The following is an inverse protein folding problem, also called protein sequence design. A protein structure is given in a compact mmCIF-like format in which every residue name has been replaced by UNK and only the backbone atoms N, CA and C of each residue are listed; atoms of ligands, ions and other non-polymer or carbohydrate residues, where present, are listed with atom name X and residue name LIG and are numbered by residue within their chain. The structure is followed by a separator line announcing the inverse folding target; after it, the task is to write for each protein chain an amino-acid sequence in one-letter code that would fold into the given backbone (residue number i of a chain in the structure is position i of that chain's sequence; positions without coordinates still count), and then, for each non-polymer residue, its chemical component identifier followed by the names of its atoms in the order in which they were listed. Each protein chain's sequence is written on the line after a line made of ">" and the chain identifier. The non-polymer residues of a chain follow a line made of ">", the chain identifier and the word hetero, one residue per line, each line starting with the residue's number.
data_IF_134609931931
#
_entry.id   IF_134609931931
#
_cell.length_a   1.000
_cell.length_b   1.000
_cell.length_c   1.000
_cell.angle_alpha   90.00
_cell.angle_beta   90.00
_cell.angle_gamma   90.00
#
_symmetry.space_group_name_H-M   'P 1'
#
loop_
_entity.id
_entity.type
_entity.pdbx_description
1 polymer ?
#
# COMPACT_ATOMS: atom_id res chain seq x y z
N UNK A 1 -2.37 13.13 6.12
CA UNK A 1 -0.73 13.28 7.28
C UNK A 1 0.12 14.34 6.56
N UNK A 2 0.86 15.00 7.56
CA UNK A 2 1.95 15.22 7.28
C UNK A 2 3.03 14.60 5.97
N UNK A 3 3.22 13.24 5.99
CA UNK A 3 3.52 12.52 5.34
C UNK A 3 2.62 12.37 3.56
N UNK A 4 2.01 12.22 3.66
CA UNK A 4 1.06 12.25 2.44
C UNK A 4 1.44 13.39 1.51
N UNK A 5 0.87 14.45 2.24
CA UNK A 5 1.06 15.49 1.79
C UNK A 5 2.59 15.66 1.06
N UNK A 6 3.35 15.72 1.85
CA UNK A 6 5.08 15.75 1.39
C UNK A 6 4.88 15.02 0.02
N UNK A 7 4.65 13.83 -0.33
CA UNK A 7 4.45 12.74 -1.37
C UNK A 7 3.90 13.77 -2.72
N UNK A 8 2.68 14.48 -2.32
CA UNK A 8 2.24 15.34 -3.37
C UNK A 8 2.74 16.48 -3.81
N UNK A 9 3.64 16.71 -2.95
CA UNK A 9 4.71 18.05 -3.20
C UNK A 9 6.03 17.96 -4.29
N UNK A 10 6.02 16.21 -4.03
CA UNK A 10 7.43 15.64 -5.04
C UNK A 10 6.52 15.21 -6.19
N UNK A 11 5.20 14.48 -6.37
CA UNK A 11 4.73 14.21 -7.53
C UNK A 11 4.60 14.81 -8.94
N UNK A 12 5.57 14.71 -9.69
CA UNK A 12 5.61 15.54 -11.31
C UNK A 12 4.11 15.94 -11.97
N UNK A 13 2.98 16.04 -11.75
CA UNK A 13 1.99 15.67 -12.03
C UNK A 13 1.04 16.88 -11.20
N UNK A 14 1.38 16.98 -9.55
CA UNK A 14 0.99 17.62 -9.04
C UNK A 14 1.04 19.28 -9.73
N UNK A 15 -0.19 19.84 -10.01
CA UNK A 15 -0.74 21.45 -10.68
C UNK A 15 0.06 22.46 -8.95
N UNK A 16 1.25 23.25 -8.70
CA UNK A 16 1.74 24.05 -8.11
C UNK A 16 0.96 25.35 -8.06
N UNK A 17 -0.11 25.37 -6.96
CA UNK A 17 -0.92 26.33 -7.09
C UNK A 17 -1.02 27.08 -6.09
N UNK A 18 0.54 26.72 -5.34
CA UNK A 18 0.88 27.91 -4.19
C UNK A 18 2.30 28.23 -3.89
N UNK A 19 2.89 28.42 -5.04
CA UNK A 19 4.05 29.10 -4.52
C UNK A 19 4.27 30.58 -4.54
N UNK A 20 3.83 31.22 -3.21
CA UNK A 20 4.46 32.33 -2.99
C UNK A 20 5.85 32.44 -2.48
N UNK A 21 6.93 32.40 -2.75
CA UNK A 21 8.06 32.86 -1.97
C UNK A 21 7.81 33.76 -0.89
N UNK A 22 7.42 33.51 0.27
CA UNK A 22 7.26 34.27 1.39
C UNK A 22 8.40 34.42 2.77
N UNK A 23 9.07 35.20 2.88
CA UNK A 23 9.90 35.82 3.91
C UNK A 23 9.48 35.53 5.07
N UNK A 24 9.38 34.13 5.64
CA UNK A 24 8.83 34.05 6.86
C UNK A 24 9.96 32.87 7.45
N UNK A 25 10.50 32.65 8.31
CA UNK A 25 11.35 31.44 8.97
C UNK A 25 10.56 30.61 9.27
N UNK A 26 9.94 29.10 8.56
CA UNK A 26 9.14 28.51 8.67
C UNK A 26 8.91 27.69 8.02
N UNK A 27 8.58 27.55 6.31
CA UNK A 27 8.31 26.78 5.64
C UNK A 27 8.90 25.45 4.96
N UNK A 28 8.50 24.55 5.31
CA UNK A 28 8.94 23.10 4.51
C UNK A 28 8.91 23.46 3.29
N UNK A 29 10.18 22.99 2.44
CA UNK A 29 10.35 23.92 0.99
C UNK A 29 10.40 22.53 0.67
N UNK A 30 10.23 22.48 -0.40
CA UNK A 30 10.22 20.98 -2.00
C UNK A 30 11.79 20.50 -1.70
N UNK A 31 12.77 20.78 -1.23
CA UNK A 31 13.99 20.62 -0.68
C UNK A 31 14.30 19.90 0.25
N UNK A 32 13.70 20.62 0.95
CA UNK A 32 13.44 19.98 2.78
C UNK A 32 12.56 18.47 2.38
N UNK A 33 11.36 18.51 1.83
CA UNK A 33 10.88 17.60 1.63
C UNK A 33 11.65 16.34 0.62
N UNK A 34 12.03 16.87 -0.44
CA UNK A 34 12.90 15.85 -1.03
C UNK A 34 14.38 15.16 -0.29
N UNK A 35 14.83 16.05 0.81
CA UNK A 35 16.21 15.30 1.69
C UNK A 35 15.00 14.38 2.82
N UNK A 36 13.96 15.06 3.24
CA UNK A 36 13.46 14.00 4.03
C UNK A 36 12.55 12.83 3.71
N UNK A 37 12.25 13.02 2.11
CA UNK A 37 12.10 11.65 1.86
C UNK A 37 13.35 10.72 1.34
N UNK A 38 14.42 11.10 1.39
CA UNK A 38 15.84 10.38 0.62
C UNK A 38 16.33 9.57 2.54
N UNK A 39 16.21 10.15 3.54
CA UNK A 39 16.70 9.99 5.21
C UNK A 39 15.08 8.48 5.67
N UNK A 40 13.95 8.85 4.72
CA UNK A 40 13.30 7.94 4.66
C UNK A 40 12.69 6.92 4.46
N UNK A 41 13.55 7.03 3.16
CA UNK A 41 14.25 5.85 2.18
C UNK A 41 15.04 4.81 3.09
N UNK A 42 16.20 5.69 3.40
CA UNK A 42 17.06 4.74 4.35
C UNK A 42 16.61 4.13 5.71
N UNK A 43 15.65 4.86 6.38
CA UNK A 43 15.00 4.51 7.77
C UNK A 43 13.93 3.15 7.11
N UNK A 44 13.24 3.37 6.81
CA UNK A 44 11.90 2.55 6.21
C UNK A 44 10.95 2.69 4.75
N UNK A 45 12.37 1.47 3.85
CA UNK A 45 12.13 1.45 2.90
C UNK A 45 10.83 0.65 2.90
N UNK A 46 10.53 -0.13 3.50
CA UNK A 46 9.11 -1.03 2.99
C UNK A 46 7.91 0.44 3.39
N UNK A 47 7.39 1.02 4.25
CA UNK A 47 6.69 2.41 4.31
C UNK A 47 6.38 2.95 3.27
N UNK A 48 7.86 3.81 2.89
CA UNK A 48 7.63 4.71 1.82
C UNK A 48 7.49 4.13 0.45
N UNK A 49 7.67 2.77 0.16
CA UNK A 49 7.49 2.22 -1.11
C UNK A 49 6.08 2.07 -0.90
N UNK A 50 4.98 1.36 0.02
CA UNK A 50 3.61 1.03 0.48
C UNK A 50 3.22 3.03 -0.09
N UNK A 51 3.52 3.71 0.65
CA UNK A 51 2.43 4.79 0.84
C UNK A 51 3.04 5.58 -0.70
N UNK A 52 4.14 5.37 -1.41
CA UNK A 52 4.45 5.63 -3.02
C UNK A 52 3.42 4.77 -3.59
N UNK A 53 3.66 3.63 -3.49
CA UNK A 53 2.68 2.46 -4.17
C UNK A 53 0.88 2.81 -4.02
N UNK A 54 0.97 3.34 -3.00
CA UNK A 54 -0.39 3.26 -2.76
C UNK A 54 -1.52 5.39 -3.29
N UNK A 55 -0.05 5.78 -3.18
CA UNK A 55 -0.73 7.46 -3.59
C UNK A 55 -0.53 7.86 -5.18
N UNK A 56 0.98 7.57 -5.79
CA UNK A 56 1.44 8.09 -6.84
C UNK A 56 1.05 6.67 -7.81
N UNK A 57 0.76 5.77 -7.40
CA UNK A 57 0.49 4.54 -8.29
C UNK A 57 1.83 4.36 -8.90
N UNK A 58 3.33 4.25 -8.64
CA UNK A 58 4.19 4.14 -9.33
C UNK A 58 4.48 2.73 -9.38
N UNK A 59 4.90 2.07 -10.26
CA UNK A 59 4.85 0.78 -10.21
C UNK A 59 6.44 0.41 -9.97
N UNK A 60 7.08 0.63 -9.54
CA UNK A 60 8.59 0.56 -9.76
C UNK A 60 8.34 0.80 -7.94
N UNK A 61 7.69 1.70 -7.16
CA UNK A 61 7.48 1.25 -6.17
C UNK A 61 6.33 0.39 -5.29
N UNK A 62 5.39 0.17 -5.96
CA UNK A 62 4.75 -1.28 -6.12
C UNK A 62 5.65 -2.02 -6.00
N UNK A 63 6.71 -2.89 -7.05
CA UNK A 63 7.40 -3.69 -7.54
C UNK A 63 8.04 -3.90 -6.36
N UNK A 64 8.82 -2.91 -5.66
CA UNK A 64 10.24 -2.72 -3.96
C UNK A 64 8.91 -2.98 -2.94
N UNK A 65 8.03 -2.29 -2.50
CA UNK A 65 6.62 -3.29 -1.70
C UNK A 65 6.69 -4.10 -1.80
N UNK A 66 6.62 -5.18 -2.58
CA UNK A 66 5.96 -6.60 -3.16
C UNK A 66 7.19 -8.01 -2.93
N UNK A 67 8.68 -7.25 -3.33
CA UNK A 67 9.60 -7.91 -2.89
C UNK A 67 9.80 -7.82 -1.80
N UNK A 68 9.97 -6.91 -0.92
CA UNK A 68 9.68 -6.66 0.51
C UNK A 68 8.64 -7.78 1.31
N UNK A 69 7.66 -7.26 1.21
CA UNK A 69 6.16 -7.98 1.67
C UNK A 69 6.60 -9.41 1.70
N UNK A 70 7.42 -9.82 0.51
CA UNK A 70 7.07 -11.39 0.05
C UNK A 70 8.51 -11.91 0.85
N UNK A 71 9.75 -11.65 0.79
CA UNK A 71 10.69 -11.67 2.23
C UNK A 71 9.91 -12.04 3.40
N UNK A 72 9.62 -10.89 4.00
CA UNK A 72 8.92 -11.35 5.57
C UNK A 72 8.14 -12.28 5.50
N UNK A 73 6.88 -12.46 4.36
CA UNK A 73 5.96 -13.54 4.38
C UNK A 73 6.82 -14.81 4.16
N UNK A 74 7.77 -15.19 3.95
CA UNK A 74 8.76 -16.56 3.70
C UNK A 74 9.22 -16.23 4.92
N UNK A 75 9.41 -15.65 5.68
CA UNK A 75 9.74 -15.43 6.85
C UNK A 75 8.95 -16.23 7.95
N UNK A 76 7.46 -15.29 8.12
CA UNK A 76 6.26 -15.37 8.72
C UNK A 76 5.36 -16.55 8.35
N UNK A 77 5.37 -17.54 7.47
CA UNK A 77 4.69 -18.99 7.12
C UNK A 77 4.25 -19.25 7.97
N UNK A 78 2.88 -19.45 8.05
CA UNK A 78 2.60 -20.14 9.59
C UNK A 78 2.40 -22.20 8.60
N UNK A 79 2.67 -22.82 9.91
CA UNK A 79 2.58 -24.50 9.46
C UNK A 79 1.71 -25.10 8.70
N UNK A 80 0.31 -24.60 8.51
CA UNK A 80 -0.77 -24.95 8.49
C UNK A 80 -0.47 -24.56 6.63
N UNK A 81 -0.84 -23.12 6.50
CA UNK A 81 -0.28 -22.84 5.09
C UNK A 81 1.16 -22.72 4.15
N UNK A 82 1.89 -23.11 5.01
CA UNK A 82 3.00 -24.16 4.43
C UNK A 82 2.59 -25.43 3.58
N UNK A 83 2.18 -26.03 4.32
CA UNK A 83 1.97 -27.51 4.46
C UNK A 83 0.53 -27.76 3.34
N UNK A 84 -0.24 -26.78 3.45
CA UNK A 84 -1.35 -26.81 2.22
C UNK A 84 -0.58 -25.95 1.27
N UNK A 85 0.20 -25.08 1.10
CA UNK A 85 0.83 -24.59 -0.51
C UNK A 85 1.89 -25.48 -1.13
N UNK A 86 2.79 -26.38 -0.26
CA UNK A 86 3.79 -27.62 -0.63
C UNK A 86 4.30 -26.87 -1.79
N UNK A 87 4.02 -27.51 -3.15
CA UNK A 87 5.01 -27.46 -4.24
C UNK A 87 4.66 -25.98 -4.99
N UNK A 88 4.12 -25.23 -5.04
CA UNK A 88 3.00 -24.10 -5.11
C UNK A 88 3.68 -23.02 -4.14
N UNK A 89 4.13 -23.15 -3.12
CA UNK A 89 4.39 -21.94 -2.10
C UNK A 89 4.76 -20.81 -2.46
N UNK A 90 5.55 -20.61 -3.56
CA UNK A 90 6.43 -19.31 -4.17
C UNK A 90 5.11 -18.77 -4.73
N UNK A 91 4.44 -19.51 -6.07
CA UNK A 91 3.31 -18.67 -6.33
C UNK A 91 1.83 -18.42 -5.37
N UNK A 92 1.67 -19.22 -4.38
CA UNK A 92 0.67 -18.90 -3.19
C UNK A 92 1.15 -17.38 -2.29
N UNK A 93 2.65 -17.14 -2.26
CA UNK A 93 3.24 -15.86 -1.54
C UNK A 93 3.29 -14.76 -2.84
N UNK A 94 3.55 -14.52 -4.01
CA UNK A 94 3.42 -14.05 -5.14
C UNK A 94 2.13 -13.19 -5.05
N UNK A 95 1.02 -14.35 -4.64
CA UNK A 95 -0.53 -13.88 -5.16
C UNK A 95 -0.88 -12.97 -4.04
N UNK A 96 -0.63 -13.82 -2.76
CA UNK A 96 -1.07 -13.32 -1.70
C UNK A 96 -0.42 -11.81 -0.92
N UNK A 97 0.66 -11.75 -1.46
CA UNK A 97 1.38 -10.68 -1.04
C UNK A 97 0.50 -9.31 -2.51
N UNK A 98 0.10 -9.97 -3.47
CA UNK A 98 -0.11 -9.17 -4.34
C UNK A 98 -1.60 -8.41 -4.26
N UNK A 99 -2.37 -9.52 -3.89
CA UNK A 99 -3.76 -8.75 -3.22
C UNK A 99 -3.94 -8.27 -2.16
N UNK A 100 -2.71 -8.59 -1.03
CA UNK A 100 -2.23 -7.96 -0.20
C UNK A 100 -2.52 -6.22 -0.51
N UNK A 101 -1.09 -5.81 -1.07
CA UNK A 101 -0.91 -4.64 -1.45
C UNK A 101 -1.82 -4.22 -2.40
N UNK A 102 -2.68 -4.85 -3.43
CA UNK A 102 -3.56 -4.56 -4.11
C UNK A 102 -4.98 -3.50 -3.19
N UNK A 103 -5.07 -4.87 -1.94
CA UNK A 103 -6.38 -4.43 -1.05
C UNK A 103 -6.12 -3.27 -0.17
N UNK A 104 -4.79 -3.11 -0.07
CA UNK A 104 -3.99 -1.91 1.33
C UNK A 104 -4.23 -1.08 0.19
N UNK A 105 -4.25 -0.74 -1.21
CA UNK A 105 -3.79 0.28 -1.88
C UNK A 105 -5.18 0.70 -2.25
N UNK A 106 -6.18 0.33 -1.93
CA UNK A 106 -7.54 0.45 -2.42
C UNK A 106 -7.85 1.69 -1.32
N UNK A 107 -7.60 1.33 -0.09
CA UNK A 107 -7.74 2.44 1.29
C UNK A 107 -7.41 3.66 1.51
N UNK A 108 -6.45 4.24 0.40
CA UNK A 108 -5.83 5.36 -0.02
C UNK A 108 -7.16 6.44 -0.54
N UNK A 109 -7.97 6.56 0.26
CA UNK A 109 -9.00 8.18 0.17
C UNK A 109 -8.32 9.24 1.25
N UNK A 110 -7.78 10.13 1.02
CA UNK A 110 -7.74 11.26 1.57
C UNK A 110 -7.89 12.54 1.49
N UNK A 111 -8.34 12.89 2.58
CA UNK A 111 -9.42 13.91 2.96
C UNK A 111 -9.35 15.60 1.67
N UNK A 112 -7.86 15.72 1.49
CA UNK A 112 -7.03 16.26 0.25
C UNK A 112 -6.98 16.12 -1.12
N UNK A 113 -7.42 14.55 -0.76
CA UNK A 113 -7.55 14.15 -2.16
C UNK A 113 -8.62 13.21 -2.65
N UNK A 114 -10.21 13.05 -2.45
CA UNK A 114 -10.78 12.30 -2.37
C UNK A 114 -11.17 11.47 -4.05
N UNK A 115 -10.80 10.37 -3.62
CA UNK A 115 -11.56 9.63 -5.30
C UNK A 115 -13.07 9.63 -5.30
N UNK A 116 -13.31 10.62 -6.62
CA UNK A 116 -15.09 10.91 -6.81
C UNK A 116 -15.72 9.87 -7.17
N UNK A 117 -14.86 8.48 -7.04
CA UNK A 117 -15.87 7.31 -7.18
C UNK A 117 -16.73 6.71 -5.81
N UNK A 118 -16.26 7.73 -4.90
CA UNK A 118 -17.04 7.28 -3.43
C UNK A 118 -16.69 5.45 -3.40
N UNK A 119 -15.99 5.34 -3.85
CA UNK A 119 -15.24 3.18 -3.52
C UNK A 119 -16.11 2.78 -4.46
N UNK A 120 -16.43 2.90 -5.60
CA UNK A 120 -16.94 2.32 -6.65
C UNK A 120 -16.15 1.37 -7.64
N UNK A 121 -15.07 2.30 -7.90
CA UNK A 121 -14.39 1.82 -8.84
C UNK A 121 -14.84 2.73 -10.13
N UNK A 122 -15.72 3.16 -10.50
CA UNK A 122 -16.61 3.95 -11.33
C UNK A 122 -17.01 5.53 -11.33
N UNK A 123 -17.19 6.09 -12.04
CA UNK A 123 -17.51 7.15 -12.46
C UNK A 123 -18.62 7.34 -13.54
N UNK A 124 -19.72 7.41 -13.73
CA UNK A 124 -20.54 7.53 -14.86
C UNK A 124 -20.44 6.13 -15.77
N UNK A 125 -20.38 5.16 -15.73
CA UNK A 125 -19.82 3.90 -16.16
C UNK A 125 -18.52 3.76 -16.50
N UNK A 126 -17.50 4.78 -16.28
CA UNK A 126 -16.44 4.98 -16.47
C UNK A 126 -15.55 4.49 -15.94
N UNK A 127 -14.08 3.85 -15.95
CA UNK A 127 -13.34 3.43 -14.84
C UNK A 127 -12.79 4.33 -14.70
N UNK A 128 -12.66 4.95 -13.02
CA UNK A 128 -12.52 5.98 -12.27
C UNK A 128 -10.83 6.33 -12.74
N UNK A 129 -10.28 7.55 -13.25
CA UNK A 129 -9.48 7.82 -13.57
C UNK A 129 -7.86 7.91 -12.85
N UNK A 130 -8.70 8.04 -11.22
CA UNK A 130 -7.92 8.24 -9.92
C UNK A 130 -7.91 6.91 -9.48
N UNK A 131 -8.58 5.93 -9.21
CA UNK A 131 -7.90 4.74 -8.33
C UNK A 131 -7.78 3.57 -9.30
N UNK A 132 -8.15 4.12 -10.83
CA UNK A 132 -7.92 2.79 -12.14
C UNK A 132 -9.07 1.58 -11.94
N UNK A 133 -10.54 1.89 -11.62
CA UNK A 133 -11.74 1.01 -11.62
C UNK A 133 -10.94 -0.09 -9.46
N UNK A 134 -10.06 0.24 -9.27
CA UNK A 134 -10.25 -0.32 -7.59
C UNK A 134 -11.09 -0.30 -7.17
N UNK A 135 -11.20 1.22 -6.52
CA UNK A 135 -12.41 1.72 -6.04
C UNK A 135 -11.28 2.20 -4.21
N UNK A 136 -12.64 2.21 -3.28
CA UNK A 136 -11.90 2.56 -1.90
C UNK A 136 -11.94 1.37 -1.44
N UNK A 137 -13.21 0.49 -1.71
CA UNK A 137 -13.68 -0.82 -0.70
C UNK A 137 -12.70 -2.42 -0.36
N UNK A 138 -12.39 -2.71 0.87
CA UNK A 138 -11.56 -2.93 0.95
C UNK A 138 -12.16 -4.73 0.40
N UNK A 139 -11.26 -5.72 -0.32
CA UNK A 139 -11.44 -6.96 -1.18
C UNK A 139 -12.25 -8.01 0.15
N UNK A 140 -13.36 -8.34 -0.15
CA UNK A 140 -14.00 -8.91 0.03
C UNK A 140 -13.46 -10.73 0.23
N UNK A 141 -13.45 -11.14 1.81
CA UNK A 141 -12.55 -12.66 2.33
C UNK A 141 -13.07 -13.18 1.04
N UNK A 142 -14.34 -12.90 0.36
CA UNK A 142 -14.87 -14.48 -0.39
C UNK A 142 -14.03 -14.06 -2.16
N UNK A 143 -13.96 -12.80 -2.55
CA UNK A 143 -13.45 -12.75 -3.33
C UNK A 143 -11.93 -12.90 -3.14
N UNK A 144 -11.03 -12.73 -1.91
CA UNK A 144 -9.61 -13.30 -1.95
C UNK A 144 -10.09 -14.80 -2.48
N UNK A 145 -10.95 -15.44 -1.28
CA UNK A 145 -10.97 -17.04 -1.25
C UNK A 145 -11.06 -17.54 -2.63
N UNK A 146 -12.04 -17.01 -3.47
CA UNK A 146 -12.28 -17.20 -4.75
C UNK A 146 -11.13 -17.40 -5.81
N UNK A 147 -10.21 -16.21 -5.81
CA UNK A 147 -8.87 -16.12 -6.34
C UNK A 147 -7.89 -17.29 -5.96
N UNK A 148 -7.69 -17.63 -4.77
CA UNK A 148 -7.00 -18.69 -4.57
C UNK A 148 -7.16 -19.87 -4.52
N UNK A 149 -8.32 -20.25 -4.69
CA UNK A 149 -9.02 -21.84 -5.33
C UNK A 149 -8.65 -21.93 -6.34
N UNK A 150 -8.30 -21.03 -7.36
CA UNK A 150 -7.88 -21.16 -8.43
C UNK A 150 -6.20 -21.75 -8.48
N UNK A 151 -5.61 -21.59 -7.45
CA UNK A 151 -4.24 -21.79 -7.58
C UNK A 151 -3.91 -23.24 -6.36
N UNK A 152 -4.87 -23.36 -5.76
CA UNK A 152 -4.62 -24.09 -4.48
C UNK A 152 -5.91 -24.90 -4.55
N UNK A 153 -5.82 -26.58 -3.82
CA UNK A 153 -7.07 -26.75 -3.56
C UNK A 153 -7.21 -26.69 -1.70
N UNK A 154 -8.24 -25.97 -1.56
CA UNK A 154 -8.46 -25.46 -0.36
C UNK A 154 -10.10 -25.34 0.48
N UNK A 155 -9.95 -25.85 1.20
CA UNK A 155 -11.90 -25.99 1.47
C UNK A 155 -11.98 -24.66 2.18
N UNK A 156 -13.18 -23.66 1.89
CA UNK A 156 -13.27 -22.75 2.84
C UNK A 156 -13.37 -22.38 4.47
N UNK A 157 -13.47 -23.24 5.27
CA UNK A 157 -13.68 -23.75 6.41
C UNK A 157 -11.87 -23.76 6.92
N UNK A 158 -10.74 -23.83 6.19
CA UNK A 158 -9.75 -23.92 6.51
C UNK A 158 -8.90 -22.53 5.69
N UNK A 159 -9.67 -22.07 4.59
CA UNK A 159 -9.47 -20.27 4.11
C UNK A 159 -9.99 -19.56 5.15
N UNK A 160 -11.19 -19.44 5.99
CA UNK A 160 -11.20 -18.32 7.14
C UNK A 160 -10.72 -19.15 8.36
N UNK A 161 -10.16 -20.23 8.95
CA UNK A 161 -9.51 -20.45 10.02
C UNK A 161 -7.93 -20.48 9.97
N UNK A 162 -7.18 -20.30 8.77
CA UNK A 162 -6.20 -20.22 8.46
C UNK A 162 -5.17 -19.54 7.60
N UNK A 163 -5.96 -19.08 6.30
CA UNK A 163 -5.34 -18.09 5.65
C UNK A 163 -5.93 -17.01 5.55
N UNK A 164 -7.15 -16.35 5.99
CA UNK A 164 -7.68 -14.96 6.35
C UNK A 164 -6.89 -14.43 7.30
N UNK A 165 -6.98 -14.99 8.75
CA UNK A 165 -5.78 -14.64 9.78
C UNK A 165 -4.84 -14.52 9.24
N UNK A 166 -3.71 -15.04 8.51
CA UNK A 166 -2.68 -14.58 8.10
C UNK A 166 -2.70 -13.56 6.79
N UNK A 167 -3.49 -13.73 6.00
CA UNK A 167 -3.72 -12.41 5.13
C UNK A 167 -4.36 -11.25 6.16
N UNK A 168 -4.61 -10.84 7.16
CA UNK A 168 -4.87 -9.94 7.76
C UNK A 168 -4.12 -9.13 8.44
N UNK A 169 -3.27 -10.51 8.73
CA UNK A 169 -2.56 -9.89 9.99
C UNK A 169 -0.69 -9.05 8.76
N UNK A 170 -0.87 -10.28 7.24
CA UNK A 170 0.12 -9.19 6.35
C UNK A 170 -0.73 -7.83 6.34
N UNK A 171 -1.82 -7.24 6.23
CA UNK A 171 -2.22 -6.07 5.86
C UNK A 171 -2.08 -5.41 6.93
N UNK A 172 -2.49 -5.72 8.12
CA UNK A 172 -1.54 -5.20 9.71
C UNK A 172 -0.54 -4.91 9.64
N UNK A 173 0.66 -5.23 9.40
CA UNK A 173 1.89 -5.64 8.53
C UNK A 173 2.13 -4.04 8.10
N UNK A 174 1.27 -4.05 6.62
CA UNK A 174 1.49 -2.88 5.57
C UNK A 174 1.24 -1.49 6.54
N UNK A 175 -0.15 -1.61 7.47
CA UNK A 175 -0.87 -0.76 8.09
C UNK A 175 0.81 0.16 9.60
N UNK A 176 1.55 -0.92 9.71
CA UNK A 176 2.38 -0.85 10.62
C UNK A 176 3.60 -0.21 9.77
N UNK A 177 3.89 -0.58 9.09
CA UNK A 177 5.13 -0.30 8.17
C UNK A 177 4.25 1.37 7.87
N UNK A 178 3.22 1.69 7.68
CA UNK A 178 2.89 3.14 6.82
C UNK A 178 3.07 4.15 8.27
N UNK A 179 2.37 3.88 9.15
CA UNK A 179 2.36 4.15 10.79
C UNK A 179 3.87 4.48 11.14
N UNK A 180 5.10 3.32 10.95
CA UNK A 180 5.99 3.73 11.34
C UNK A 180 6.71 4.87 10.48
N UNK A 181 6.82 4.48 8.87
CA UNK A 181 7.50 5.58 8.31
C UNK A 181 6.92 7.08 8.62
N UNK A 182 5.32 7.12 8.99
CA UNK A 182 4.70 8.28 9.28
C UNK A 182 5.51 8.84 10.45
N UNK A 183 5.59 8.33 11.70
CA UNK A 183 6.46 8.46 12.47
C UNK A 183 7.73 8.99 12.63
N UNK A 184 8.76 8.22 11.55
CA UNK A 184 9.82 8.58 11.40
C UNK A 184 10.38 9.56 10.66
N UNK A 185 9.38 10.05 9.62
CA UNK A 185 9.13 11.23 8.69
C UNK A 185 9.01 12.48 9.74
N UNK A 186 7.93 12.63 10.75
CA UNK A 186 7.94 13.51 11.61
C UNK A 186 8.76 14.19 12.72
N UNK A 187 9.88 12.84 13.07
CA UNK A 187 10.67 13.15 13.48
C UNK A 187 11.96 14.04 12.84
N UNK A 188 11.90 13.30 11.62
CA UNK A 188 13.13 14.15 10.50
C UNK A 188 12.73 15.55 10.06
N UNK A 189 11.41 16.28 10.44
CA UNK A 189 11.00 17.63 10.00
C UNK A 189 10.46 17.72 11.21
N UNK A 190 10.42 17.72 12.47
CA UNK A 190 10.40 18.09 13.66
C UNK A 190 11.87 18.96 14.12
#
# INVERSE_FOLDING_TARGET
>A
MLLEYAITMVDPKSVNLLFTASTTKGQFTKSDVMVSLGILQSRCPFGLSLILAKYQKDKSSRERALSILKQECSASIPYHVRKTASKKLNLVIHTLCNLVINDYSRTADTVILPCRCRGRGLVNGNVCTRCHGNGIRRISSVKIYNLMIGILDIEKTAWVRYWKPFYDELISKCEAAESEAAKEFKKITD
#
